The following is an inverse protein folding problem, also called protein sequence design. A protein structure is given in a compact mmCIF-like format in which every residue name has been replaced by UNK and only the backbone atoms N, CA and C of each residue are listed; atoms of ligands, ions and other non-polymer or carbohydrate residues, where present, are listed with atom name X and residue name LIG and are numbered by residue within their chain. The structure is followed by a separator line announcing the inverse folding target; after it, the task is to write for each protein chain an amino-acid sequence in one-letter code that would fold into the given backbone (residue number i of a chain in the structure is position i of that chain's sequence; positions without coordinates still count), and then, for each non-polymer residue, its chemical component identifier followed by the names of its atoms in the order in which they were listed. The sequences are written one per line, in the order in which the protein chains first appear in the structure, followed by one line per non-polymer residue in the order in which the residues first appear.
data_IF_531941295554
#
_entry.id   IF_531941295554
#
_cell.length_a   1.000
_cell.length_b   1.000
_cell.length_c   1.000
_cell.angle_alpha   90.00
_cell.angle_beta   90.00
_cell.angle_gamma   90.00
#
_symmetry.space_group_name_H-M   'P 1'
#
loop_
_entity.id
_entity.type
_entity.pdbx_description
1 polymer ?
#
# COMPACT_ATOMS: atom_id res chain seq x y z
N UNK A 1 5.44 5.74 12.23
CA UNK A 1 5.41 6.82 12.20
C UNK A 1 4.15 7.90 11.85
N UNK A 2 2.80 8.64 12.53
CA UNK A 2 1.50 8.83 12.15
C UNK A 2 1.32 8.75 11.07
N UNK A 3 -0.07 8.10 11.16
CA UNK A 3 -0.24 7.91 9.32
C UNK A 3 -1.82 8.55 9.40
N UNK A 4 -2.24 9.59 10.39
CA UNK A 4 -3.52 10.57 10.39
C UNK A 4 -3.31 11.93 11.19
N UNK A 5 -3.10 12.88 10.15
CA UNK A 5 -2.62 14.28 10.78
C UNK A 5 -3.70 14.54 11.50
N UNK A 6 -3.70 16.11 12.56
CA UNK A 6 -4.62 16.18 13.32
C UNK A 6 -4.69 17.58 12.11
N UNK A 7 -6.18 18.44 12.52
CA UNK A 7 -6.58 19.20 12.24
C UNK A 7 -5.44 20.85 11.82
N UNK A 8 -4.46 20.77 12.74
CA UNK A 8 -3.51 21.47 13.33
C UNK A 8 -2.06 21.47 12.42
N UNK A 9 -1.92 20.09 12.68
CA UNK A 9 -0.78 19.91 11.42
C UNK A 9 -1.08 19.70 9.87
N UNK A 10 -2.02 19.82 9.58
CA UNK A 10 -2.90 20.14 8.88
C UNK A 10 -2.67 21.57 7.88
N UNK A 11 -3.20 22.31 9.01
CA UNK A 11 -3.05 24.00 8.68
C UNK A 11 -1.43 24.61 8.75
N UNK A 12 -0.65 23.54 8.96
CA UNK A 12 0.82 24.12 9.19
C UNK A 12 1.58 23.56 7.97
N UNK A 13 0.98 22.20 7.46
CA UNK A 13 1.04 21.95 6.02
C UNK A 13 1.14 22.91 4.98
N UNK A 14 -0.19 23.24 4.96
CA UNK A 14 -1.21 24.40 4.12
C UNK A 14 -0.71 25.87 4.36
N UNK A 15 0.06 26.02 4.99
CA UNK A 15 0.21 27.57 5.57
C UNK A 15 -0.66 28.32 5.80
N UNK A 16 -2.14 27.69 6.02
CA UNK A 16 -3.53 28.29 6.88
C UNK A 16 -3.74 28.48 8.50
N UNK A 17 -4.63 29.14 8.82
CA UNK A 17 -5.25 29.01 10.09
C UNK A 17 -5.91 27.43 9.83
N UNK A 18 -5.51 27.16 11.51
CA UNK A 18 -6.74 25.91 12.15
C UNK A 18 -8.66 26.36 11.38
N UNK A 19 -9.01 27.52 11.40
CA UNK A 19 -10.16 27.72 11.22
C UNK A 19 -10.70 27.33 9.73
N UNK A 20 -9.73 27.97 8.70
CA UNK A 20 -9.87 27.60 7.48
C UNK A 20 -9.93 25.95 7.09
N UNK A 21 -8.86 24.94 8.03
CA UNK A 21 -9.34 23.47 8.10
C UNK A 21 -10.70 23.43 8.67
N UNK A 22 -11.17 23.70 9.37
CA UNK A 22 -12.49 23.17 9.97
C UNK A 22 -13.56 24.05 8.99
N UNK A 23 -13.48 25.01 7.87
CA UNK A 23 -14.38 25.51 7.23
C UNK A 23 -14.08 24.21 6.13
N UNK A 24 -13.52 24.08 5.52
CA UNK A 24 -12.87 22.66 4.29
C UNK A 24 -13.59 21.29 4.85
N UNK A 25 -13.59 20.93 6.33
CA UNK A 25 -14.46 19.84 6.83
C UNK A 25 -15.88 20.25 7.01
N UNK A 26 -16.48 21.24 6.99
CA UNK A 26 -17.68 22.03 7.33
C UNK A 26 -18.18 21.95 5.92
N UNK A 27 -17.36 21.87 4.74
CA UNK A 27 -17.90 22.24 3.26
C UNK A 27 -17.53 20.94 2.88
N UNK A 28 -17.60 20.06 3.21
CA UNK A 28 -17.19 18.37 3.15
C UNK A 28 -16.00 18.73 1.66
N UNK A 29 -15.43 19.55 1.82
CA UNK A 29 -13.86 19.84 1.03
C UNK A 29 -12.29 19.00 1.11
N UNK A 30 -12.27 18.07 1.90
CA UNK A 30 -11.66 17.47 2.15
C UNK A 30 -11.93 15.86 3.01
N UNK A 31 -11.68 15.02 2.97
CA UNK A 31 -12.06 13.67 3.62
C UNK A 31 -11.31 13.92 4.90
N UNK A 32 -11.92 13.38 6.09
CA UNK A 32 -11.61 12.93 7.33
C UNK A 32 -12.40 11.71 8.22
N UNK A 33 -11.89 10.94 9.04
CA UNK A 33 -12.34 10.53 9.97
C UNK A 33 -12.56 11.10 11.14
N UNK A 34 -13.32 10.65 11.99
CA UNK A 34 -13.82 10.95 13.58
C UNK A 34 -13.28 10.19 14.67
N UNK A 35 -12.35 10.67 15.65
CA UNK A 35 -12.06 9.51 16.04
C UNK A 35 -13.31 9.33 17.65
N UNK A 36 -13.07 7.81 18.39
CA UNK A 36 -14.13 8.04 19.42
C UNK A 36 -14.49 9.37 20.08
N UNK A 37 -13.32 10.18 20.17
CA UNK A 37 -13.40 11.28 21.17
C UNK A 37 -13.59 12.29 20.09
N UNK A 38 -14.19 12.22 19.13
CA UNK A 38 -15.06 13.08 18.18
C UNK A 38 -13.69 14.06 17.77
N UNK A 39 -12.27 13.95 17.31
CA UNK A 39 -10.99 14.20 16.94
C UNK A 39 -11.18 14.40 15.61
N UNK A 40 -11.16 15.05 14.77
CA UNK A 40 -10.79 15.29 13.04
C UNK A 40 -9.61 14.60 12.93
N UNK A 41 -9.34 13.50 12.05
CA UNK A 41 -8.27 12.94 11.64
C UNK A 41 -8.09 12.58 10.10
N UNK A 42 -7.13 13.33 9.51
CA UNK A 42 -7.06 13.23 7.85
C UNK A 42 -5.89 12.35 7.61
N UNK A 43 -6.50 11.08 6.77
CA UNK A 43 -5.62 10.28 5.98
C UNK A 43 -4.13 11.09 5.25
N UNK A 44 -3.29 10.38 5.05
CA UNK A 44 -1.96 11.54 4.40
C UNK A 44 -2.30 11.60 3.07
N UNK A 45 -2.96 10.47 2.57
CA UNK A 45 -3.45 10.43 0.70
C UNK A 45 -4.58 11.38 0.40
N UNK A 46 -5.36 11.12 1.58
CA UNK A 46 -6.56 12.62 1.19
C UNK A 46 -6.10 13.77 1.27
N UNK A 47 -5.11 14.33 2.42
CA UNK A 47 -4.13 15.28 2.20
C UNK A 47 -3.46 15.74 0.68
N UNK A 48 -2.75 14.54 0.32
CA UNK A 48 -2.24 14.84 -0.89
C UNK A 48 -2.84 15.05 -1.65
N UNK A 49 -3.80 14.66 -2.01
CA UNK A 49 -4.11 14.84 -2.99
C UNK A 49 -5.67 16.33 -3.30
N UNK A 50 -6.06 16.14 -1.64
CA UNK A 50 -6.67 17.62 -1.74
C UNK A 50 -5.47 19.06 -1.88
N UNK A 51 -4.18 18.60 -2.06
CA UNK A 51 -3.41 19.91 -2.34
C UNK A 51 -3.13 19.78 -3.38
N UNK A 52 -3.13 18.69 -4.42
CA UNK A 52 -3.02 18.89 -5.39
C UNK A 52 -3.70 18.99 -6.56
N UNK A 53 -5.14 18.57 -6.39
CA UNK A 53 -6.18 19.80 -6.38
C UNK A 53 -6.34 21.29 -6.43
N UNK A 54 -5.74 21.53 -5.42
CA UNK A 54 -5.94 22.80 -4.97
C UNK A 54 -5.32 23.87 -4.79
N UNK A 55 -3.79 23.02 -5.90
CA UNK A 55 -2.39 23.99 -6.30
C UNK A 55 -1.65 24.34 -5.40
N UNK A 56 -2.07 23.71 -3.96
CA UNK A 56 -0.83 24.38 -2.83
C UNK A 56 0.35 23.28 -3.16
N UNK A 57 1.47 23.90 -2.85
CA UNK A 57 3.04 23.53 -2.56
C UNK A 57 2.61 21.85 -2.23
N UNK A 58 3.10 20.77 -2.87
CA UNK A 58 3.36 19.39 -1.81
C UNK A 58 4.47 19.84 -1.22
N UNK A 59 4.02 19.09 0.18
CA UNK A 59 5.42 19.05 1.42
C UNK A 59 6.23 18.39 0.83
N UNK A 60 7.45 18.59 1.30
CA UNK A 60 8.53 18.20 1.49
C UNK A 60 8.31 16.69 1.99
N UNK A 61 8.79 15.32 1.40
CA UNK A 61 8.59 14.23 1.23
C UNK A 61 8.67 13.45 2.61
N UNK A 62 9.85 14.41 3.42
CA UNK A 62 9.97 13.59 4.92
C UNK A 62 8.90 14.44 5.50
N UNK A 63 7.55 14.96 5.35
CA UNK A 63 6.75 15.37 6.43
C UNK A 63 5.27 14.31 6.00
N UNK A 64 5.26 13.57 4.41
CA UNK A 64 4.61 12.88 4.51
C UNK A 64 5.30 11.84 3.91
N UNK A 65 5.04 10.43 4.70
CA UNK A 65 5.95 9.39 4.03
C UNK A 65 5.10 8.71 2.87
N UNK A 66 5.39 8.61 1.41
CA UNK A 66 5.00 8.20 0.49
C UNK A 66 4.15 6.62 0.30
N UNK A 67 3.76 5.93 -0.13
CA UNK A 67 3.57 4.65 -0.15
C UNK A 67 4.52 3.60 -0.55
N UNK A 68 5.27 3.39 0.11
CA UNK A 68 6.17 2.10 -0.43
C UNK A 68 5.65 1.11 -0.97
N UNK A 69 5.80 1.12 -2.97
CA UNK A 69 5.40 0.06 -3.49
C UNK A 69 6.69 -0.74 -4.15
N UNK A 70 6.70 -1.99 -4.20
CA UNK A 70 7.74 -2.64 -4.65
C UNK A 70 6.51 -3.60 -5.84
N UNK A 71 7.68 -3.02 -7.08
CA UNK A 71 7.48 -3.74 -8.64
C UNK A 71 8.20 -5.51 -8.26
N UNK A 72 7.51 -6.47 -8.56
CA UNK A 72 8.04 -6.98 -8.73
C UNK A 72 7.74 -8.15 -10.41
N UNK A 73 8.38 -8.33 -11.22
CA UNK A 73 8.53 -8.55 -12.50
C UNK A 73 9.74 -9.10 -13.20
N UNK A 74 9.43 -10.01 -13.99
CA UNK A 74 10.87 -10.53 -14.62
C UNK A 74 11.34 -9.77 -16.20
N UNK A 75 9.73 -9.12 -16.19
CA UNK A 75 9.87 -8.85 -18.22
C UNK A 75 10.17 -7.02 -17.98
N UNK A 76 11.60 -6.96 -17.81
CA UNK A 76 12.23 -5.34 -17.54
C UNK A 76 11.51 -4.22 -18.56
N UNK A 77 10.76 -4.43 -19.44
CA UNK A 77 9.89 -3.29 -20.44
C UNK A 77 8.61 -3.08 -19.61
N UNK A 78 7.94 -3.94 -19.35
CA UNK A 78 6.74 -4.18 -18.36
C UNK A 78 7.27 -3.51 -17.09
N UNK A 79 8.32 -3.86 -16.66
CA UNK A 79 8.68 -3.37 -15.26
C UNK A 79 8.96 -1.71 -14.96
N UNK A 80 10.09 -1.57 -16.05
CA UNK A 80 10.38 -0.17 -16.26
C UNK A 80 9.24 0.51 -16.35
N UNK A 81 8.50 -0.05 -17.50
CA UNK A 81 7.24 0.99 -18.20
C UNK A 81 6.58 1.34 -16.77
N UNK A 82 6.08 0.08 -15.78
CA UNK A 82 5.12 0.64 -14.55
C UNK A 82 5.83 1.37 -13.94
N UNK A 83 6.97 0.98 -13.40
CA UNK A 83 8.10 1.63 -11.86
C UNK A 83 7.90 3.02 -12.59
N UNK A 84 8.36 3.46 -14.07
CA UNK A 84 8.05 5.16 -14.56
C UNK A 84 6.90 5.70 -14.15
N UNK A 85 5.68 4.80 -14.41
CA UNK A 85 4.48 5.67 -14.28
C UNK A 85 4.31 5.94 -13.19
N UNK A 86 4.19 5.27 -12.20
CA UNK A 86 4.27 4.89 -10.75
C UNK A 86 4.98 6.28 -10.27
N UNK A 87 6.27 6.32 -10.25
CA UNK A 87 7.28 7.15 -9.69
C UNK A 87 6.56 8.77 -10.06
N UNK A 88 5.73 9.04 -11.05
CA UNK A 88 5.79 10.22 -11.76
C UNK A 88 4.93 10.74 -10.34
N UNK A 89 4.31 9.80 -10.00
CA UNK A 89 2.92 10.38 -8.67
C UNK A 89 3.85 10.65 -7.20
N UNK A 90 3.96 11.78 -6.83
CA UNK A 90 4.57 11.98 -5.49
C UNK A 90 4.13 11.36 -3.85
N UNK A 91 3.30 10.61 -4.81
CA UNK A 91 2.39 9.82 -3.37
C UNK A 91 2.97 8.29 -3.54
N UNK A 92 4.04 8.46 -4.35
CA UNK A 92 4.64 6.65 -4.04
C UNK A 92 6.00 7.12 -4.07
N UNK A 93 6.61 5.91 -3.30
CA UNK A 93 7.94 5.76 -3.33
C UNK A 93 8.35 3.77 -4.21
N UNK A 94 8.51 3.71 -4.91
CA UNK A 94 8.70 2.67 -5.97
C UNK A 94 10.34 2.32 -5.65
N UNK A 95 9.91 0.74 -5.72
CA UNK A 95 11.53 0.06 -5.98
C UNK A 95 10.65 -1.13 -6.61
N UNK A 96 11.93 -1.56 -7.51
CA UNK A 96 11.74 -2.65 -8.38
C UNK A 96 12.86 -3.98 -8.06
N UNK A 97 12.16 -5.32 -7.79
CA UNK A 97 12.82 -6.47 -8.69
C UNK A 97 13.13 -7.30 -9.61
N UNK A 98 13.70 -7.71 -10.70
CA UNK A 98 13.70 -8.46 -11.53
C UNK A 98 13.50 -10.21 -11.40
N UNK A 99 13.91 -10.53 -9.94
CA UNK A 99 14.03 -11.91 -10.04
C UNK A 99 13.89 -12.13 -8.32
N UNK A 100 13.86 -12.88 -7.76
CA UNK A 100 13.57 -13.96 -6.74
C UNK A 100 14.07 -13.09 -5.30
N UNK A 101 15.66 -13.13 -5.76
CA UNK A 101 16.84 -13.04 -4.81
C UNK A 101 16.35 -11.11 -4.75
N UNK A 102 16.68 -10.34 -5.31
CA UNK A 102 16.45 -9.26 -5.43
C UNK A 102 14.77 -8.67 -5.07
N UNK A 103 14.15 -9.82 -4.72
CA UNK A 103 12.53 -9.22 -4.82
C UNK A 103 12.46 -9.99 -2.97
N UNK A 104 13.49 -10.75 -2.28
CA UNK A 104 13.44 -11.35 -1.22
C UNK A 104 14.00 -10.16 -0.62
N UNK A 105 15.37 -9.46 -0.98
CA UNK A 105 16.27 -8.71 0.02
C UNK A 105 15.13 -7.10 -0.44
N UNK A 106 14.74 -7.05 -1.29
CA UNK A 106 13.62 -5.51 -1.46
C UNK A 106 13.16 -5.96 -0.72
N UNK A 107 11.81 -6.90 -0.29
CA UNK A 107 10.77 -6.66 0.84
C UNK A 107 11.72 -6.57 2.01
N UNK A 108 12.79 -7.46 2.56
CA UNK A 108 12.99 -7.17 3.63
C UNK A 108 13.96 -5.85 4.47
N UNK A 109 14.37 -5.30 3.33
CA UNK A 109 15.16 -3.80 3.32
C UNK A 109 14.01 -3.03 3.43
N UNK A 110 13.10 -2.73 2.34
CA UNK A 110 12.27 -1.53 1.75
C UNK A 110 11.04 -1.76 2.71
N UNK A 111 10.64 -2.84 3.24
CA UNK A 111 9.76 -3.20 3.57
C UNK A 111 7.99 -2.40 3.10
N UNK A 112 7.84 -2.90 2.07
CA UNK A 112 6.51 -2.28 1.19
C UNK A 112 5.57 -2.08 2.01
N UNK A 113 4.46 -1.17 1.68
CA UNK A 113 3.26 -1.12 2.12
C UNK A 113 2.43 -2.00 1.01
N UNK A 114 3.13 -1.75 -0.20
CA UNK A 114 2.28 -2.94 -1.45
C UNK A 114 2.82 -3.41 -2.47
N UNK A 115 3.14 -4.60 -2.86
CA UNK A 115 3.25 -5.45 -3.23
C UNK A 115 2.66 -5.58 -4.84
N UNK A 116 3.39 -5.23 -5.93
CA UNK A 116 3.16 -5.31 -7.61
C UNK A 116 3.66 -6.65 -7.43
N UNK A 117 2.96 -7.55 -7.72
CA UNK A 117 3.66 -9.01 -8.06
C UNK A 117 2.92 -9.90 -9.72
N UNK A 118 3.93 -10.26 -10.51
CA UNK A 118 4.18 -10.91 -11.57
C UNK A 118 4.36 -12.76 -10.76
N UNK A 119 3.26 -13.23 -11.06
CA UNK A 119 3.05 -14.66 -10.58
C UNK A 119 4.02 -15.60 -11.49
N UNK A 120 4.08 -15.28 -13.02
CA UNK A 120 4.88 -16.14 -13.87
C UNK A 120 6.25 -15.84 -14.24
N UNK A 121 7.27 -16.26 -13.27
CA UNK A 121 8.42 -15.62 -13.70
C UNK A 121 9.58 -16.95 -13.64
N UNK A 122 10.27 -16.37 -14.06
CA UNK A 122 11.47 -18.31 -13.90
C UNK A 122 12.11 -18.40 -13.08
N UNK A 123 12.15 -19.57 -12.37
CA UNK A 123 12.88 -20.17 -11.18
C UNK A 123 12.16 -19.36 -10.30
N UNK A 124 10.74 -18.64 -10.01
CA UNK A 124 10.11 -18.13 -8.73
C UNK A 124 8.63 -18.75 -8.87
N UNK A 125 8.16 -19.14 -7.90
CA UNK A 125 6.99 -19.40 -7.22
C UNK A 125 5.92 -17.90 -7.11
N UNK A 126 5.24 -17.07 -7.58
CA UNK A 126 4.80 -16.30 -7.66
C UNK A 126 3.97 -15.82 -6.20
N UNK A 127 3.26 -17.71 -6.13
CA UNK A 127 2.19 -17.68 -5.17
C UNK A 127 2.94 -18.08 -3.51
N UNK A 128 4.33 -18.46 -4.09
CA UNK A 128 5.10 -18.61 -2.80
C UNK A 128 5.46 -17.44 -2.36
N UNK A 129 5.89 -16.23 -3.34
CA UNK A 129 5.89 -15.05 -2.55
C UNK A 129 4.52 -14.32 -2.06
N UNK A 130 3.79 -14.61 -2.70
CA UNK A 130 2.46 -14.24 -1.74
C UNK A 130 2.61 -14.70 -0.46
N UNK A 131 2.56 -15.75 -0.05
CA UNK A 131 2.43 -16.86 0.69
C UNK A 131 3.39 -16.08 1.97
N UNK A 132 4.67 -16.79 1.62
CA UNK A 132 6.39 -15.86 2.22
C UNK A 132 5.83 -14.40 2.63
N UNK A 133 5.56 -13.47 2.28
CA UNK A 133 5.36 -11.86 2.22
C UNK A 133 4.31 -12.02 3.41
N UNK A 134 2.91 -12.78 3.50
CA UNK A 134 1.84 -12.73 4.24
C UNK A 134 2.20 -13.14 5.53
N UNK A 135 3.43 -14.08 5.75
CA UNK A 135 3.81 -14.68 6.89
C UNK A 135 4.56 -13.86 7.73
N UNK A 136 5.14 -12.75 7.25
CA UNK A 136 6.07 -11.68 7.69
C UNK A 136 5.62 -10.92 8.81
N UNK A 137 6.27 -10.05 9.71
CA UNK A 137 5.76 -9.21 10.28
C UNK A 137 5.43 -8.38 9.79
N UNK A 138 4.46 -7.92 9.86
CA UNK A 138 3.49 -6.52 8.88
C UNK A 138 3.22 -7.22 7.66
N UNK A 139 3.00 -7.96 6.93
CA UNK A 139 2.97 -8.58 5.71
C UNK A 139 1.50 -8.82 5.72
N UNK A 140 0.59 -8.99 6.69
CA UNK A 140 -0.92 -9.54 7.07
C UNK A 140 -1.69 -7.94 7.10
N UNK A 141 -0.78 -6.51 6.88
CA UNK A 141 -1.59 -5.19 6.70
C UNK A 141 -1.25 -4.78 5.43
N UNK A 142 -0.16 -5.03 4.92
CA UNK A 142 0.63 -4.96 3.60
C UNK A 142 -0.62 -5.41 2.04
N UNK A 143 -0.66 -4.65 1.55
CA UNK A 143 -1.57 -4.77 0.12
C UNK A 143 -0.94 -6.08 -0.61
N UNK A 144 -1.67 -6.93 -1.53
CA UNK A 144 -0.93 -7.08 -2.60
C UNK A 144 -1.60 -7.77 -4.12
N UNK A 145 -1.35 -7.09 -4.80
CA UNK A 145 -1.66 -6.93 -6.63
C UNK A 145 -0.80 -7.67 -6.95
N UNK A 146 -1.84 -8.97 -7.88
CA UNK A 146 -0.82 -9.55 -8.36
C UNK A 146 -1.17 -8.91 -10.13
N UNK A 147 -0.76 -9.00 -11.04
CA UNK A 147 -0.39 -8.82 -12.35
C UNK A 147 0.10 -9.73 -13.18
N UNK A 148 -0.66 -10.55 -13.77
CA UNK A 148 -0.19 -11.74 -14.79
C UNK A 148 -0.61 -11.85 -16.06
N UNK A 149 0.27 -11.81 -17.18
CA UNK A 149 -0.31 -12.17 -18.75
C UNK A 149 -0.95 -13.04 -18.84
N UNK A 150 -0.83 -14.40 -18.05
CA UNK A 150 -2.02 -15.14 -17.90
C UNK A 150 -3.18 -15.52 -16.94
N UNK A 151 -4.23 -14.14 -17.26
CA UNK A 151 -5.36 -14.41 -16.60
C UNK A 151 -6.49 -15.43 -17.10
N UNK A 152 -6.53 -15.82 -15.82
CA UNK A 152 -8.12 -17.04 -15.63
C UNK A 152 -8.45 -17.47 -14.14
N UNK A 153 -9.80 -17.67 -14.62
CA UNK A 153 -9.94 -18.08 -12.90
C UNK A 153 -9.38 -18.67 -11.81
N UNK A 154 -8.75 -19.49 -12.37
CA UNK A 154 -8.62 -20.68 -11.78
C UNK A 154 -6.91 -19.50 -10.92
N UNK A 155 -5.96 -19.31 -11.89
CA UNK A 155 -5.09 -18.56 -11.43
C UNK A 155 -5.50 -17.46 -10.80
N UNK A 156 -6.74 -16.60 -10.86
CA UNK A 156 -6.89 -15.83 -9.98
C UNK A 156 -7.27 -16.15 -8.35
N UNK A 157 -7.88 -17.37 -8.64
CA UNK A 157 -8.53 -18.06 -7.12
C UNK A 157 -6.77 -18.75 -6.43
N UNK A 158 -5.99 -18.99 -7.00
CA UNK A 158 -5.17 -19.27 -6.63
C UNK A 158 -4.40 -18.24 -6.02
N UNK A 159 -4.26 -16.78 -6.42
CA UNK A 159 -3.71 -15.80 -6.14
C UNK A 159 -4.61 -15.29 -4.90
N UNK A 160 -5.31 -15.53 -4.88
CA UNK A 160 -6.35 -14.76 -3.93
C UNK A 160 -6.04 -15.71 -2.07
N UNK A 161 -5.86 -17.42 -2.18
CA UNK A 161 -5.60 -18.08 -1.65
C UNK A 161 -4.29 -18.00 -1.31
N UNK A 162 -3.38 -17.75 -2.04
CA UNK A 162 -2.04 -17.40 -1.90
C UNK A 162 -1.92 -15.78 -1.14
N UNK A 163 -3.18 -15.27 -0.95
CA UNK A 163 -3.00 -14.28 -0.16
C UNK A 163 -3.14 -12.62 -0.94
N UNK A 164 -3.22 -12.96 -2.13
CA UNK A 164 -2.98 -11.17 -3.10
C UNK A 164 -4.77 -11.07 -2.56
N UNK A 165 -4.60 -9.81 -2.47
CA UNK A 165 -5.75 -8.81 -2.76
C UNK A 165 -6.53 -8.46 -3.63
N UNK A 166 -5.89 -8.21 -4.22
CA UNK A 166 -6.30 -8.02 -6.08
C UNK A 166 -5.74 -8.24 -7.25
N UNK A 167 -5.81 -8.95 -8.15
CA UNK A 167 -5.70 -9.77 -9.63
C UNK A 167 -6.20 -8.51 -10.84
N UNK A 168 -5.14 -7.86 -11.57
CA UNK A 168 -5.36 -7.56 -12.64
C UNK A 168 -4.45 -8.70 -13.79
N UNK A 169 -5.30 -8.76 -15.09
CA UNK A 169 -4.25 -8.68 -16.40
C UNK A 169 -3.22 -8.14 -17.04
N UNK A 170 -2.70 -8.22 -17.79
CA UNK A 170 -1.70 -7.72 -18.32
C UNK A 170 -2.37 -7.65 -20.17
N UNK A 171 -2.41 -6.12 -20.38
CA UNK A 171 -2.22 -4.91 -20.30
C UNK A 171 -2.61 -4.39 -18.92
N UNK A 172 -1.90 -3.31 -18.35
CA UNK A 172 -3.05 -3.22 -16.90
C UNK A 172 -3.21 -1.38 -17.25
N UNK A 173 -3.92 -1.14 -17.18
CA UNK A 173 -4.56 0.21 -16.92
C UNK A 173 -4.20 0.99 -15.81
N UNK A 174 -3.03 1.77 -15.90
CA UNK A 174 -2.60 2.46 -14.94
C UNK A 174 -3.28 3.56 -13.65
N UNK A 175 -4.34 4.08 -14.17
CA UNK A 175 -5.46 4.14 -13.21
C UNK A 175 -5.84 3.73 -12.38
N UNK A 176 -6.12 2.30 -12.83
CA UNK A 176 -6.86 1.56 -11.99
C UNK A 176 -5.99 0.97 -11.17
N UNK A 177 -5.12 0.68 -11.34
CA UNK A 177 -3.58 0.01 -10.82
C UNK A 177 -3.24 1.03 -9.19
N UNK A 178 -3.17 2.55 -9.84
CA UNK A 178 -3.11 3.48 -9.14
C UNK A 178 -3.93 3.69 -7.75
N UNK A 179 -5.23 3.42 -8.63
CA UNK A 179 -6.42 3.36 -6.96
C UNK A 179 -6.55 2.49 -6.40
N UNK A 180 -6.35 1.19 -6.69
CA UNK A 180 -6.33 0.17 -6.15
C UNK A 180 -4.94 -0.05 -4.96
N UNK A 181 -4.32 0.65 -5.21
CA UNK A 181 -2.43 1.20 -4.58
C UNK A 181 -3.32 1.78 -3.46
N UNK A 182 -4.17 2.77 -3.49
CA UNK A 182 -4.29 3.65 -2.62
C UNK A 182 -5.29 3.18 -1.72
N UNK A 183 -6.61 2.36 -2.23
CA UNK A 183 -7.43 1.51 -1.95
C UNK A 183 -6.63 0.52 -0.74
N UNK A 184 -5.88 -0.08 -1.29
CA UNK A 184 -5.04 -0.65 -0.57
C UNK A 184 -4.23 -0.71 0.76
N UNK A 185 -3.58 0.67 0.77
CA UNK A 185 -2.85 1.41 1.92
C UNK A 185 -4.46 1.99 2.82
N UNK A 186 -4.84 2.23 2.07
CA UNK A 186 -6.26 3.24 3.35
C UNK A 186 -6.97 2.03 3.64
N UNK A 187 -7.31 1.04 3.41
CA UNK A 187 -7.77 -0.06 4.00
C UNK A 187 -7.30 -1.29 4.43
N UNK A 188 -6.36 -1.10 5.50
CA UNK A 188 -5.52 -2.27 5.24
C UNK A 188 -6.31 -3.58 6.27
N UNK A 189 -5.95 -4.64 5.73
CA UNK A 189 -6.66 -5.78 6.25
C UNK A 189 -6.69 -5.46 7.92
N UNK A 190 -7.44 -6.00 8.85
CA UNK A 190 -7.58 -6.16 10.30
C UNK A 190 -6.31 -7.38 10.37
N UNK A 191 -5.26 -6.57 11.65
CA UNK A 191 -4.93 -8.02 12.54
C UNK A 191 -5.02 -9.19 12.53
N UNK A 192 -4.41 -9.92 12.04
CA UNK A 192 -4.88 -11.23 12.46
C UNK A 192 -4.44 -11.65 13.89
N UNK A 193 -4.95 -11.36 14.75
CA UNK A 193 -4.56 -12.05 16.10
C UNK A 193 -3.67 -13.30 15.90
N UNK A 194 -2.64 -13.42 16.21
CA UNK A 194 -2.11 -14.75 15.64
C UNK A 194 -2.51 -15.40 17.25
N UNK A 195 -3.39 -16.54 16.70
CA UNK A 195 -4.01 -17.44 17.77
C UNK A 195 -2.94 -17.53 19.01
N UNK A 196 -3.20 -17.37 20.15
CA UNK A 196 -2.36 -18.10 21.31
C UNK A 196 -2.29 -19.49 21.51
N UNK A 197 -0.77 -19.99 20.68
CA UNK A 197 -1.13 -21.01 21.17
C UNK A 197 -0.92 -21.98 22.48
N UNK A 198 -1.88 -22.87 22.40
CA UNK A 198 -2.62 -23.39 24.05
C UNK A 198 -1.08 -23.62 24.43
N UNK A 199 -0.85 -23.14 26.24
CA UNK A 199 0.18 -23.97 26.78
C UNK A 199 0.25 -25.19 26.90
N UNK A 200 1.21 -26.15 26.51
CA UNK A 200 0.96 -27.06 26.59
C UNK A 200 0.85 -27.93 28.41
N UNK A 201 0.32 -28.17 28.50
CA UNK A 201 0.07 -28.80 30.28
C UNK A 201 1.25 -29.27 30.20
N UNK A 202 2.11 -28.93 31.41
CA UNK A 202 3.20 -29.75 31.92
C UNK A 202 2.58 -30.83 32.57
N UNK A 203 2.71 -32.34 32.67
CA UNK A 203 2.25 -33.14 32.51
C UNK A 203 3.05 -33.61 33.55
N UNK A 204 2.83 -33.13 35.36
CA UNK A 204 3.16 -33.77 36.30
C UNK A 204 3.23 -34.67 36.35
N UNK A 205 3.88 -36.11 36.64
CA UNK A 205 4.20 -37.23 37.44
C UNK A 205 5.02 -37.34 37.80
#
# INVERSE_FOLDING_TARGET
MKDLLTPRELAELCGVSPDTVRSWCFRKQIKFATTPGGHKRFRRLDVLEFLKERGFPLPPTDKISPIKVLVIDDEDSFRQSLVGALQKEPAFNVKEAGDGYDAGRMIGEFEPDVLVLDLVMPGIDGFRVCRDFRSREGGDQAGIIVVTGYPDEVMFQRAREAGADECLAKPVDMNTLMDMIRSLYQSPRPRRTRGRKPKRASSES
#
